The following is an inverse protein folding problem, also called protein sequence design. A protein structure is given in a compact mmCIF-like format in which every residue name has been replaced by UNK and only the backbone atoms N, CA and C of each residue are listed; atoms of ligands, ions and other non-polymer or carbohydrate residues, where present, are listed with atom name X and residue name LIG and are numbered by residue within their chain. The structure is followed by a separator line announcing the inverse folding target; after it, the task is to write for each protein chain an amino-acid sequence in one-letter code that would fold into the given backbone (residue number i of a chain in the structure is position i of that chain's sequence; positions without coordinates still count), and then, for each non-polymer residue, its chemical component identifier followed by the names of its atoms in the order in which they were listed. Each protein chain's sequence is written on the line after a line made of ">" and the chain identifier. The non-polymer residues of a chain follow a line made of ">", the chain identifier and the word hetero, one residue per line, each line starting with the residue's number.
data_IF_456745651036
#
_entry.id   IF_456745651036
#
_cell.length_a   1.000
_cell.length_b   1.000
_cell.length_c   1.000
_cell.angle_alpha   90.00
_cell.angle_beta   90.00
_cell.angle_gamma   90.00
#
_symmetry.space_group_name_H-M   'P 1'
#
loop_
_entity.id
_entity.type
_entity.pdbx_description
1 polymer ?
#
# COMPACT_ATOMS: atom_id res chain seq x y z
N UNK A 1 -24.16 0.93 -18.09
CA UNK A 1 -23.03 1.23 -17.56
C UNK A 1 -22.88 -0.14 -16.66
N UNK A 2 -21.70 -0.28 -17.21
CA UNK A 2 -20.76 -2.34 -17.24
C UNK A 2 -19.92 -1.72 -15.46
N UNK A 3 -20.39 -2.14 -14.51
CA UNK A 3 -19.93 -1.86 -12.88
C UNK A 3 -18.41 -2.34 -13.06
N UNK A 4 -17.60 -1.89 -13.31
CA UNK A 4 -16.01 -2.32 -12.91
C UNK A 4 -15.77 -2.46 -11.94
N UNK A 5 -16.41 -2.64 -10.79
CA UNK A 5 -16.04 -3.13 -9.77
C UNK A 5 -15.96 -4.67 -9.53
N UNK A 6 -17.32 -5.15 -10.57
CA UNK A 6 -16.91 -6.44 -10.61
C UNK A 6 -15.94 -7.47 -11.58
N UNK A 7 -15.56 -6.73 -12.43
CA UNK A 7 -14.54 -7.41 -13.31
C UNK A 7 -12.67 -7.12 -12.57
N UNK A 8 -12.45 -6.13 -11.74
CA UNK A 8 -11.49 -6.31 -11.11
C UNK A 8 -11.52 -7.56 -9.66
N UNK A 9 -12.81 -7.65 -9.03
CA UNK A 9 -13.10 -8.73 -7.91
C UNK A 9 -12.73 -10.42 -8.39
N UNK A 10 -12.93 -10.17 -9.72
CA UNK A 10 -12.76 -11.63 -10.70
C UNK A 10 -11.28 -11.32 -10.71
N UNK A 11 -10.89 -10.66 -11.12
CA UNK A 11 -9.15 -10.32 -11.90
C UNK A 11 -8.17 -10.68 -10.76
N UNK A 12 -8.60 -10.86 -9.57
CA UNK A 12 -7.52 -10.84 -8.22
C UNK A 12 -7.87 -12.37 -7.68
N UNK A 13 -8.67 -13.12 -7.86
CA UNK A 13 -9.02 -14.60 -7.37
C UNK A 13 -8.64 -15.66 -8.06
N UNK A 14 -8.19 -15.32 -8.95
CA UNK A 14 -7.25 -16.88 -9.52
C UNK A 14 -6.11 -17.26 -9.02
N UNK A 15 -5.35 -16.31 -8.52
CA UNK A 15 -3.40 -16.54 -8.18
C UNK A 15 -3.90 -16.89 -7.05
N UNK A 16 -3.08 -17.52 -6.48
CA UNK A 16 -2.56 -18.06 -4.83
C UNK A 16 -2.69 -16.80 -4.38
N UNK A 17 -3.36 -16.17 -3.74
CA UNK A 17 -3.42 -14.28 -3.20
C UNK A 17 -2.57 -14.36 -1.86
N UNK A 18 -2.15 -15.10 -0.99
CA UNK A 18 -1.14 -14.60 -0.46
C UNK A 18 0.44 -15.44 -0.57
N UNK A 19 0.98 -14.88 -2.24
CA UNK A 19 1.97 -15.42 -2.40
C UNK A 19 2.78 -13.74 -3.08
N UNK A 20 4.43 -14.27 -2.78
CA UNK A 20 5.46 -13.10 -3.04
C UNK A 20 5.42 -12.84 -4.80
N UNK A 21 4.87 -13.43 -5.70
CA UNK A 21 4.80 -13.05 -7.04
C UNK A 21 3.49 -12.23 -7.06
N UNK A 22 2.48 -12.75 -6.27
CA UNK A 22 1.41 -11.83 -6.28
C UNK A 22 1.68 -10.15 -5.29
N UNK A 23 2.78 -9.84 -4.70
CA UNK A 23 3.49 -8.64 -4.03
C UNK A 23 4.14 -8.11 -5.48
N UNK A 24 5.07 -8.71 -5.64
CA UNK A 24 5.62 -8.24 -6.70
C UNK A 24 5.21 -7.87 -8.24
N UNK A 25 3.97 -8.51 -8.56
CA UNK A 25 2.84 -8.16 -9.98
C UNK A 25 3.04 -6.72 -9.42
N UNK A 26 1.81 -6.34 -7.85
CA UNK A 26 1.01 -5.49 -7.82
C UNK A 26 2.27 -4.66 -7.61
N UNK A 27 3.61 -4.44 -6.89
CA UNK A 27 4.29 -3.48 -6.86
C UNK A 27 4.79 -2.87 -8.30
N UNK A 28 4.80 -3.60 -9.22
CA UNK A 28 5.59 -3.65 -10.76
C UNK A 28 4.50 -3.17 -11.21
N UNK A 29 3.04 -3.37 -11.45
CA UNK A 29 1.45 -2.17 -11.76
C UNK A 29 1.86 -0.93 -10.99
N UNK A 30 1.75 -0.95 -9.83
CA UNK A 30 2.16 0.93 -9.43
C UNK A 30 3.29 1.41 -10.01
N UNK A 31 4.13 0.90 -10.57
CA UNK A 31 5.59 1.72 -11.02
C UNK A 31 5.30 1.82 -12.31
N UNK A 32 4.41 1.52 -13.02
CA UNK A 32 3.87 1.84 -14.47
C UNK A 32 2.49 2.80 -14.28
N UNK A 33 2.09 3.44 -13.14
CA UNK A 33 1.53 4.25 -13.06
C UNK A 33 2.40 5.85 -13.13
N UNK A 34 1.54 6.72 -14.00
CA UNK A 34 2.16 7.89 -14.29
C UNK A 34 1.38 9.21 -13.30
N UNK A 35 -0.37 9.06 -13.67
CA UNK A 35 -1.32 9.48 -13.36
C UNK A 35 -2.25 9.27 -12.71
N UNK A 36 -2.83 9.17 -11.43
CA UNK A 36 -3.74 8.66 -10.59
C UNK A 36 -4.83 9.78 -11.18
N UNK A 37 -6.20 9.10 -11.46
CA UNK A 37 -7.20 10.26 -12.22
C UNK A 37 -8.67 9.27 -11.06
N UNK A 38 -9.74 9.58 -11.97
CA UNK A 38 -11.11 9.14 -11.76
C UNK A 38 -11.12 7.57 -12.11
N UNK A 39 -10.12 7.49 -13.66
CA UNK A 39 -10.43 6.45 -14.18
C UNK A 39 -9.88 5.14 -13.91
N UNK A 40 -8.49 5.87 -13.03
CA UNK A 40 -7.54 4.32 -12.42
C UNK A 40 -7.50 4.25 -11.05
N UNK A 41 -8.27 5.16 -10.01
CA UNK A 41 -8.06 5.43 -9.12
C UNK A 41 -8.39 4.29 -8.47
N UNK A 42 -9.55 3.40 -8.71
CA UNK A 42 -9.92 2.37 -8.06
C UNK A 42 -9.15 1.05 -8.41
N UNK A 43 -8.50 1.36 -9.33
CA UNK A 43 -7.25 -0.01 -9.86
C UNK A 43 -6.40 0.08 -7.93
N UNK A 44 -5.84 1.40 -8.53
CA UNK A 44 -4.82 2.29 -7.41
C UNK A 44 -5.02 1.30 -6.11
N UNK A 45 -6.44 1.91 -5.78
CA UNK A 45 -7.08 2.23 -3.84
C UNK A 45 -6.86 0.09 -3.56
N UNK A 46 -7.15 -0.44 -4.95
CA UNK A 46 -7.32 -1.82 -4.62
C UNK A 46 -5.80 -2.80 -4.52
N UNK A 47 -5.04 -2.32 -5.33
CA UNK A 47 -3.76 -2.70 -5.35
C UNK A 47 -3.13 -2.13 -3.93
N UNK A 48 -3.23 -1.20 -3.32
CA UNK A 48 -2.60 -0.28 -2.19
C UNK A 48 -2.81 -1.79 -0.84
N UNK A 49 -4.56 -1.67 -0.81
CA UNK A 49 -5.28 -2.41 0.15
C UNK A 49 -4.28 -3.99 -0.05
N UNK A 50 -4.54 -5.14 -1.35
CA UNK A 50 -3.65 -6.08 -1.51
C UNK A 50 -2.39 -6.20 -1.50
N UNK A 51 -1.30 -5.14 -1.34
CA UNK A 51 -0.37 -5.13 -1.01
C UNK A 51 -0.38 -5.26 0.70
N UNK A 52 -1.22 -3.95 1.67
CA UNK A 52 -1.15 -4.28 2.77
C UNK A 52 -1.51 -5.72 3.46
N UNK A 53 -2.10 -6.61 3.16
CA UNK A 53 -3.00 -7.79 3.24
C UNK A 53 -1.41 -8.96 3.14
N UNK A 54 -1.37 -8.83 2.01
CA UNK A 54 -0.16 -9.24 1.49
C UNK A 54 1.34 -9.22 2.33
N UNK A 55 1.40 -8.10 2.81
CA UNK A 55 2.59 -7.94 3.72
C UNK A 55 2.24 -8.47 5.32
N UNK A 56 1.08 -8.15 5.45
CA UNK A 56 0.74 -8.72 7.38
C UNK A 56 0.17 -9.79 7.35
N UNK A 57 -0.37 -10.76 6.45
CA UNK A 57 -0.03 -12.11 5.84
C UNK A 57 1.11 -12.75 5.90
N UNK A 58 1.85 -12.21 5.13
CA UNK A 58 3.26 -12.73 4.07
C UNK A 58 4.19 -12.33 5.18
N UNK A 59 5.04 -11.61 6.08
CA UNK A 59 5.58 -11.28 7.03
C UNK A 59 4.83 -12.09 8.25
N UNK A 60 4.47 -12.29 8.92
CA UNK A 60 4.12 -13.00 9.78
C UNK A 60 4.59 -14.76 9.20
N UNK A 61 4.66 -15.23 8.10
CA UNK A 61 4.92 -16.54 7.63
C UNK A 61 6.63 -16.91 7.29
N UNK A 62 6.67 -15.75 6.39
CA UNK A 62 8.01 -15.60 5.44
C UNK A 62 8.47 -14.18 5.44
N UNK A 63 9.79 -14.16 6.43
CA UNK A 63 10.67 -12.68 6.02
C UNK A 63 10.93 -12.24 5.09
N UNK A 64 10.72 -13.35 3.36
CA UNK A 64 11.24 -12.86 2.60
C UNK A 64 10.48 -11.40 1.84
N UNK A 65 8.85 -11.38 2.21
CA UNK A 65 8.03 -10.83 2.14
C UNK A 65 8.72 -9.19 2.74
N UNK A 66 9.16 -9.02 3.84
CA UNK A 66 10.07 -7.91 4.18
C UNK A 66 11.15 -7.53 3.99
N UNK A 67 11.45 -8.42 3.40
CA UNK A 67 13.08 -8.26 2.69
C UNK A 67 12.94 -7.86 0.96
N UNK A 68 11.84 -8.18 0.43
CA UNK A 68 11.59 -7.61 -0.88
C UNK A 68 10.78 -5.91 -0.68
N UNK A 69 9.63 -6.10 0.50
CA UNK A 69 9.35 -4.55 0.62
C UNK A 69 10.32 -3.30 0.37
N UNK A 70 11.69 -3.52 1.56
CA UNK A 70 12.82 -3.27 1.50
C UNK A 70 13.23 -3.10 0.49
N UNK A 71 14.15 -4.05 -0.08
CA UNK A 71 14.63 -3.68 -1.29
C UNK A 71 14.38 -3.21 -2.23
N UNK A 72 12.71 -3.35 -2.88
CA UNK A 72 12.14 -2.44 -3.66
C UNK A 72 11.96 -1.35 -3.51
N UNK A 73 12.28 -0.88 -2.20
CA UNK A 73 11.66 0.51 -1.81
C UNK A 73 10.34 0.73 -1.77
N UNK A 74 9.43 -0.23 -1.74
CA UNK A 74 7.79 -0.32 -1.57
C UNK A 74 7.03 1.22 -1.05
N UNK A 75 7.89 1.66 0.03
CA UNK A 75 7.52 2.73 0.78
C UNK A 75 7.77 3.81 -0.22
N UNK A 76 8.53 3.89 -0.61
CA UNK A 76 9.01 5.17 -1.90
C UNK A 76 7.81 5.32 -3.04
N UNK A 77 7.40 3.74 -3.29
CA UNK A 77 6.62 3.96 -4.47
C UNK A 77 5.17 4.09 -3.74
N UNK A 78 4.74 4.06 -2.89
CA UNK A 78 3.73 4.63 -2.12
C UNK A 78 3.75 6.11 -2.39
N UNK A 79 5.11 6.83 -1.49
CA UNK A 79 4.70 8.26 -1.56
C UNK A 79 5.20 8.98 -3.31
N UNK A 80 5.44 7.83 -4.35
CA UNK A 80 5.56 8.55 -5.64
C UNK A 80 3.88 8.34 -5.94
N UNK A 81 3.10 7.14 -5.69
CA UNK A 81 1.97 7.47 -6.10
C UNK A 81 0.89 8.68 -5.42
N UNK A 82 1.67 8.67 -4.09
CA UNK A 82 0.72 9.56 -3.45
C UNK A 82 0.90 11.25 -4.54
N UNK A 83 2.31 11.92 -4.52
CA UNK A 83 2.54 12.56 -4.96
C UNK A 83 1.91 12.66 -6.91
N UNK A 84 1.26 11.44 -7.60
CA UNK A 84 0.66 11.53 -8.84
C UNK A 84 -0.65 11.43 -8.69
N UNK A 85 -1.32 11.91 -7.07
CA UNK A 85 -2.73 11.64 -7.04
C UNK A 85 -3.63 12.88 -7.44
N UNK A 86 -4.32 13.02 -8.39
CA UNK A 86 -5.28 14.53 -8.55
C UNK A 86 -6.52 13.70 -7.66
N UNK A 87 -6.95 12.87 -7.29
CA UNK A 87 -7.94 12.62 -6.22
C UNK A 87 -7.45 12.54 -5.02
N UNK A 88 -9.02 12.64 -4.06
CA UNK A 88 -8.50 12.92 -2.80
C UNK A 88 -8.92 10.87 -2.15
N UNK A 89 -9.64 9.79 -2.58
CA UNK A 89 -9.88 8.79 -2.38
C UNK A 89 -8.41 7.79 -2.18
N UNK A 90 -7.16 8.16 -3.24
CA UNK A 90 -5.76 7.33 -3.20
C UNK A 90 -5.34 7.80 -1.81
N UNK A 91 -4.89 8.90 -2.00
CA UNK A 91 -4.17 9.10 -0.60
C UNK A 91 -4.80 8.77 1.03
N UNK A 92 -6.46 8.90 0.94
CA UNK A 92 -6.94 8.45 1.98
C UNK A 92 -6.77 6.99 2.40
N UNK A 93 -6.69 5.80 1.45
CA UNK A 93 -6.22 4.28 1.26
C UNK A 93 -4.79 4.36 1.18
N UNK A 94 -4.28 4.93 1.07
CA UNK A 94 -2.45 4.60 1.41
C UNK A 94 -2.08 5.64 2.60
N UNK A 95 -2.94 6.56 3.58
CA UNK A 95 -2.45 6.44 4.92
C UNK A 95 -3.21 4.92 5.74
N UNK A 96 -4.48 4.81 5.17
CA UNK A 96 -4.95 3.12 6.34
C UNK A 96 -4.07 2.36 5.57
N UNK A 97 -3.49 2.19 4.52
CA UNK A 97 -2.63 0.84 4.06
C UNK A 97 -1.31 0.98 5.13
N UNK A 98 -0.79 1.90 4.77
CA UNK A 98 0.39 2.33 5.89
C UNK A 98 0.33 2.90 7.47
N UNK A 99 -0.69 2.64 8.03
CA UNK A 99 -1.19 2.67 9.40
C UNK A 99 -1.58 0.97 9.82
N UNK A 100 -2.03 -0.16 8.33
CA UNK A 100 -1.92 -0.96 9.26
C UNK A 100 -0.85 -1.85 9.32
N UNK A 101 0.29 -1.91 7.65
CA UNK A 101 1.70 -2.10 7.68
C UNK A 101 2.39 -1.56 9.38
N UNK A 102 2.46 -0.15 9.65
CA UNK A 102 2.82 0.09 10.89
C UNK A 102 2.64 -1.15 12.26
N UNK A 103 1.14 -1.31 12.28
CA UNK A 103 0.63 -1.91 12.98
C UNK A 103 0.46 -3.54 12.90
N UNK A 104 0.76 -4.09 12.17
CA UNK A 104 1.30 -5.69 12.09
C UNK A 104 2.16 -6.30 11.46
N UNK A 105 2.76 -5.48 11.16
CA UNK A 105 4.24 -5.90 10.67
C UNK A 105 5.60 -6.18 12.25
N UNK A 106 6.06 -7.11 12.16
CA UNK A 106 6.89 -7.31 12.95
C UNK A 106 8.33 -6.50 13.23
N UNK A 107 8.56 -5.71 12.41
CA UNK A 107 9.45 -4.53 12.33
C UNK A 107 8.90 -3.37 11.67
N UNK A 108 8.02 -2.89 12.78
CA UNK A 108 7.53 -1.52 12.85
C UNK A 108 8.36 -0.09 12.42
N UNK A 109 9.52 -0.62 13.31
CA UNK A 109 10.97 0.90 13.50
C UNK A 109 11.23 0.74 12.00
N UNK A 110 11.38 -0.25 11.19
CA UNK A 110 12.50 -0.16 9.76
C UNK A 110 11.35 0.41 9.19
N UNK A 111 9.88 0.39 9.07
CA UNK A 111 8.62 1.03 8.46
C UNK A 111 8.70 2.33 8.88
N UNK A 112 8.75 2.81 9.87
CA UNK A 112 8.80 4.19 10.89
C UNK A 112 10.13 4.97 9.88
N UNK A 113 10.77 4.19 10.03
CA UNK A 113 12.37 4.70 9.43
C UNK A 113 12.02 5.26 7.82
N UNK A 114 11.77 3.96 7.39
CA UNK A 114 11.25 4.24 5.45
C UNK A 114 10.60 5.55 5.42
N UNK A 115 9.58 5.55 5.87
CA UNK A 115 8.51 6.88 6.36
C UNK A 115 9.21 8.39 6.54
N UNK A 116 9.69 8.57 7.39
CA UNK A 116 10.43 9.74 8.12
C UNK A 116 11.27 10.47 7.12
N UNK A 117 12.00 9.16 6.64
CA UNK A 117 13.08 10.04 5.62
C UNK A 117 12.30 10.12 4.18
N UNK A 118 11.07 10.23 4.07
CA UNK A 118 10.09 10.26 2.78
C UNK A 118 9.11 11.18 2.34
N UNK A 119 8.39 11.25 4.04
CA UNK A 119 7.40 12.19 4.11
C UNK A 119 7.78 13.38 4.80
N UNK A 120 7.05 14.97 4.51
CA UNK A 120 7.23 15.65 4.78
C UNK A 120 7.01 15.74 6.72
N UNK A 121 7.52 16.81 7.40
CA UNK A 121 6.65 16.78 8.55
C UNK A 121 5.46 16.82 9.04
N UNK A 122 4.56 16.99 8.26
CA UNK A 122 3.45 17.32 8.39
C UNK A 122 2.80 15.69 8.03
N UNK A 123 2.92 15.33 6.98
CA UNK A 123 1.87 13.91 6.75
C UNK A 123 2.05 13.00 7.86
N UNK A 124 4.12 12.81 8.16
CA UNK A 124 4.26 12.42 9.15
C UNK A 124 3.55 12.73 10.38
N UNK A 125 3.43 13.59 10.63
CA UNK A 125 2.14 14.24 11.81
C UNK A 125 0.78 13.85 11.93
N UNK A 126 0.24 13.41 10.71
CA UNK A 126 -1.16 13.49 10.82
C UNK A 126 -1.09 11.86 10.62
N UNK A 127 0.24 10.89 10.46
CA UNK A 127 0.45 9.69 10.70
C UNK A 127 0.11 9.20 12.17
N UNK A 128 0.80 10.16 12.79
CA UNK A 128 1.09 9.95 14.09
C UNK A 128 -0.31 10.21 15.01
N UNK A 129 -0.78 11.47 14.31
CA UNK A 129 -2.20 11.90 14.95
C UNK A 129 -3.72 10.79 14.54
N UNK A 130 -3.19 9.70 13.18
CA UNK A 130 -4.60 9.10 13.08
C UNK A 130 -4.05 8.02 13.84
N UNK A 131 -2.79 7.57 14.39
CA UNK A 131 -2.12 7.09 15.28
C UNK A 131 -2.77 6.86 16.67
N UNK A 132 -2.68 8.31 17.37
CA UNK A 132 -3.67 8.84 18.45
C UNK A 132 -5.30 8.31 18.03
N UNK A 133 -5.90 8.49 17.19
CA UNK A 133 -7.22 8.59 16.83
C UNK A 133 -7.56 7.88 17.13
N UNK A 134 -7.20 6.30 16.22
CA UNK A 134 -7.67 4.97 16.07
C UNK A 134 -7.13 3.99 17.02
N UNK A 135 -6.91 4.98 18.03
CA UNK A 135 -6.95 4.19 19.62
C UNK A 135 -8.42 3.11 19.95
N UNK A 136 -8.14 1.49 19.65
CA UNK A 136 -8.45 0.68 20.12
C UNK A 136 -7.68 0.30 21.20
#
# INVERSE_FOLDING_TARGET
>A
MYDSTIMWNSFWRSRDRFSLDQLRYLTDQLTKVQVVNEVNKDFVIEALRSIAELMTYGDQHDPSYFEYFMEKQVMGEFVRILKLSKTVSVPLQLLQTVSILVQNLRNEHAICRAISGKLNKNTVSLLVKIRGALKL
#
